data_IF_072563459566
#
_entry.id   IF_072563459566
#
_cell.length_a   1.000
_cell.length_b   1.000
_cell.length_c   1.000
_cell.angle_alpha   90.00
_cell.angle_beta   90.00
_cell.angle_gamma   90.00
#
_symmetry.space_group_name_H-M   'P 1'
#
loop_
_entity.id
_entity.type
_entity.pdbx_description
1 polymer ?
#
# COMPACT_ATOMS: atom_id res chain seq x y z
N UNK A 1 -5.01 25.70 30.40
CA UNK A 1 -5.75 26.02 28.89
C UNK A 1 -5.56 24.36 28.58
N UNK A 2 -6.44 23.78 28.58
CA UNK A 2 -6.58 22.33 27.62
C UNK A 2 -6.76 23.12 26.05
N UNK A 3 -5.69 23.19 25.46
CA UNK A 3 -5.61 23.62 23.90
C UNK A 3 -7.11 22.08 23.52
N UNK A 4 -7.84 21.85 23.26
CA UNK A 4 -8.98 21.78 22.54
C UNK A 4 -8.66 20.85 21.14
N UNK A 5 -7.37 19.89 21.12
CA UNK A 5 -7.06 19.61 19.75
C UNK A 5 -8.22 19.39 19.13
N UNK A 6 -8.40 19.88 17.73
CA UNK A 6 -9.83 19.48 16.84
C UNK A 6 -9.42 18.09 15.61
N UNK A 7 -8.91 17.16 16.17
CA UNK A 7 -8.98 16.21 15.38
C UNK A 7 -10.41 15.99 14.75
N UNK A 8 -10.05 15.68 13.38
CA UNK A 8 -11.17 15.23 12.48
C UNK A 8 -12.01 14.08 13.11
N UNK A 9 -13.17 14.54 13.40
CA UNK A 9 -14.32 13.16 13.71
C UNK A 9 -13.93 11.82 12.84
N UNK A 10 -14.08 11.22 14.08
CA UNK A 10 -13.96 9.84 13.42
C UNK A 10 -14.45 9.07 12.37
N UNK A 11 -15.85 10.03 12.34
CA UNK A 11 -16.75 9.44 11.48
C UNK A 11 -16.44 10.10 10.33
N UNK A 12 -16.08 11.40 9.75
CA UNK A 12 -15.94 12.09 9.42
C UNK A 12 -14.79 11.33 8.18
N UNK A 13 -13.89 10.58 9.05
CA UNK A 13 -12.63 9.65 8.53
C UNK A 13 -13.02 8.64 7.60
N UNK A 14 -13.66 8.00 8.34
CA UNK A 14 -14.73 7.00 8.04
C UNK A 14 -15.64 7.12 6.85
N UNK A 15 -16.44 7.97 6.42
CA UNK A 15 -16.89 8.68 5.61
C UNK A 15 -16.08 8.82 4.30
N UNK A 16 -15.35 9.66 4.45
CA UNK A 16 -14.01 9.83 3.46
C UNK A 16 -13.48 8.41 2.78
N UNK A 17 -12.59 7.93 3.78
CA UNK A 17 -12.48 6.68 3.13
C UNK A 17 -13.33 6.15 2.50
N UNK A 18 -14.29 5.36 2.97
CA UNK A 18 -15.56 5.14 1.79
C UNK A 18 -16.31 5.23 0.87
N UNK A 19 -15.83 6.74 1.02
CA UNK A 19 -16.31 7.91 -0.60
C UNK A 19 -14.88 7.77 -1.18
N UNK A 20 -13.50 7.75 -1.07
CA UNK A 20 -12.52 7.24 -2.08
C UNK A 20 -12.64 6.23 -2.48
N UNK A 21 -12.82 4.64 -1.49
CA UNK A 21 -12.92 3.54 -2.31
C UNK A 21 -14.03 3.31 -3.30
N UNK A 22 -15.32 3.90 -3.00
CA UNK A 22 -16.49 4.17 -3.86
C UNK A 22 -15.46 4.93 -5.40
N UNK A 23 -15.63 5.88 -5.38
CA UNK A 23 -14.72 6.54 -6.01
C UNK A 23 -13.88 6.00 -7.17
N UNK A 24 -12.77 5.30 -6.39
CA UNK A 24 -11.73 4.55 -6.83
C UNK A 24 -12.53 3.14 -8.36
N UNK A 25 -13.81 2.86 -7.62
CA UNK A 25 -14.61 1.79 -8.14
C UNK A 25 -14.94 2.28 -9.59
N UNK A 26 -16.06 3.36 -8.96
CA UNK A 26 -16.47 4.04 -10.12
C UNK A 26 -15.40 4.67 -10.96
N UNK A 27 -14.20 4.80 -10.90
CA UNK A 27 -13.63 5.51 -12.05
C UNK A 27 -13.29 4.52 -13.17
N UNK A 28 -13.37 3.25 -12.93
CA UNK A 28 -13.01 2.45 -14.18
C UNK A 28 -14.21 2.69 -14.98
N UNK A 29 -15.41 3.08 -14.60
CA UNK A 29 -16.63 3.17 -15.44
C UNK A 29 -16.10 4.23 -16.64
N UNK A 30 -15.18 5.19 -15.91
CA UNK A 30 -15.07 6.85 -16.83
C UNK A 30 -14.28 6.43 -17.99
N UNK A 31 -13.97 7.48 -18.64
CA UNK A 31 -13.21 7.42 -19.94
C UNK A 31 -11.68 7.36 -18.95
N UNK A 32 -10.64 6.24 -18.92
CA UNK A 32 -9.67 6.09 -18.25
C UNK A 32 -8.25 6.72 -18.97
N UNK A 33 -8.49 6.45 -20.28
CA UNK A 33 -7.13 6.49 -20.86
C UNK A 33 -7.56 6.73 -22.25
N UNK A 34 -7.27 8.27 -23.15
CA UNK A 34 -6.48 8.34 -24.39
C UNK A 34 -5.65 8.29 -25.16
N UNK A 35 -5.73 7.19 -26.32
CA UNK A 35 -4.52 6.54 -27.10
C UNK A 35 -4.94 7.57 -28.40
N UNK A 36 -3.03 7.90 -28.71
CA UNK A 36 -3.37 8.49 -30.10
C UNK A 36 -1.98 7.19 -30.74
N UNK A 37 -2.83 6.85 -31.32
CA UNK A 37 -2.36 5.87 -32.76
C UNK A 37 -1.52 6.42 -33.86
N UNK A 38 -0.60 5.55 -33.71
CA UNK A 38 0.46 6.77 -34.56
C UNK A 38 0.14 6.15 -36.03
N UNK A 39 -0.48 5.61 -36.72
CA UNK A 39 -1.03 5.38 -38.39
C UNK A 39 -1.99 6.16 -38.51
N UNK A 40 -3.48 6.47 -37.70
CA UNK A 40 -4.83 7.39 -38.11
C UNK A 40 -4.49 8.84 -37.48
N UNK A 41 -3.15 8.58 -36.50
CA UNK A 41 -3.24 10.14 -35.24
C UNK A 41 -4.59 10.16 -34.86
N UNK A 42 -5.54 9.98 -34.69
CA UNK A 42 -6.99 9.86 -34.13
C UNK A 42 -7.09 9.54 -32.91
N UNK A 43 -7.34 10.15 -31.97
CA UNK A 43 -7.81 9.99 -30.24
C UNK A 43 -8.83 8.67 -30.37
N UNK A 44 -8.57 7.82 -29.87
CA UNK A 44 -9.10 6.79 -29.39
C UNK A 44 -9.46 6.79 -27.51
N UNK A 45 -10.79 7.31 -27.08
CA UNK A 45 -10.86 6.83 -25.45
C UNK A 45 -10.97 5.68 -25.47
N UNK A 46 -10.48 5.23 -24.37
CA UNK A 46 -11.06 3.71 -23.76
C UNK A 46 -11.34 4.05 -22.13
N UNK A 47 -12.72 3.16 -22.36
CA UNK A 47 -12.94 3.44 -20.53
C UNK A 47 -12.25 2.18 -19.97
N UNK A 48 -12.47 2.81 -18.50
CA UNK A 48 -11.06 1.35 -17.80
C UNK A 48 -11.46 0.03 -17.39
N UNK A 49 -12.95 -0.10 -17.96
CA UNK A 49 -13.15 -1.66 -18.47
C UNK A 49 -12.78 -2.57 -19.30
N UNK A 50 -12.35 -1.15 -20.94
CA UNK A 50 -11.74 -1.98 -21.93
C UNK A 50 -10.32 -2.49 -21.41
N UNK A 51 -9.85 -2.39 -20.31
CA UNK A 51 -8.42 -2.08 -19.85
C UNK A 51 -8.30 -3.65 -19.25
N UNK A 52 -9.58 -4.33 -18.76
CA UNK A 52 -9.58 -5.21 -17.84
C UNK A 52 -9.54 -6.41 -18.78
N UNK A 53 -9.30 -6.36 -19.92
CA UNK A 53 -9.03 -7.35 -21.33
C UNK A 53 -7.59 -8.47 -21.10
N UNK A 54 -7.66 -9.60 -21.30
CA UNK A 54 -6.56 -10.73 -21.14
C UNK A 54 -5.77 -10.33 -20.62
N UNK A 55 -4.11 -11.33 -20.00
CA UNK A 55 -3.67 -11.41 -18.72
C UNK A 55 -3.27 -10.24 -18.07
N UNK A 56 -3.24 -9.10 -18.26
CA UNK A 56 -2.58 -7.77 -18.35
C UNK A 56 -3.70 -7.20 -17.45
N UNK A 57 -5.04 -7.29 -17.67
CA UNK A 57 -6.29 -7.10 -17.09
C UNK A 57 -6.22 -7.31 -15.74
N UNK A 58 -5.66 -8.72 -15.47
CA UNK A 58 -5.92 -9.25 -13.86
C UNK A 58 -4.51 -7.78 -13.12
N UNK A 59 -3.59 -7.46 -13.73
CA UNK A 59 -3.07 -5.98 -12.82
C UNK A 59 -4.19 -5.03 -12.17
N UNK A 60 -4.84 -4.41 -13.41
CA UNK A 60 -6.44 -4.20 -12.91
C UNK A 60 -7.73 -4.19 -11.99
N UNK A 61 -7.89 -5.83 -12.08
CA UNK A 61 -9.13 -6.42 -11.41
C UNK A 61 -8.28 -6.44 -10.19
N UNK A 62 -6.77 -6.76 -9.64
CA UNK A 62 -6.60 -6.60 -8.01
C UNK A 62 -6.85 -5.40 -7.45
N UNK A 63 -6.52 -4.28 -7.82
CA UNK A 63 -6.81 -3.10 -7.07
C UNK A 63 -8.12 -3.20 -7.15
N UNK A 64 -8.76 -3.38 -7.98
CA UNK A 64 -10.61 -3.27 -8.14
C UNK A 64 -11.19 -4.15 -6.96
N UNK A 65 -10.74 -5.57 -6.65
CA UNK A 65 -11.11 -6.58 -5.80
C UNK A 65 -10.63 -6.14 -4.37
N UNK A 66 -9.20 -5.18 -4.34
CA UNK A 66 -8.70 -4.89 -2.85
C UNK A 66 -9.45 -3.79 -2.76
N UNK A 67 -9.81 -2.87 -3.57
CA UNK A 67 -10.68 -1.61 -2.91
C UNK A 67 -12.41 -1.91 -2.66
N UNK A 68 -12.54 -3.32 -3.57
CA UNK A 68 -13.61 -3.55 -3.26
C UNK A 68 -14.02 -4.09 -1.80
N UNK A 69 -12.91 -4.89 -1.44
CA UNK A 69 -13.09 -6.00 0.19
C UNK A 69 -12.85 -4.83 0.81
N UNK A 70 -11.89 -4.03 0.71
CA UNK A 70 -11.96 -2.50 1.95
C UNK A 70 -13.43 -1.59 2.43
N UNK A 71 -14.03 -1.57 1.17
CA UNK A 71 -15.06 -0.72 0.97
C UNK A 71 -16.43 -2.03 1.92
N UNK A 72 -16.60 -2.99 1.50
CA UNK A 72 -17.23 -4.09 2.54
C UNK A 72 -16.72 -4.08 3.93
N UNK A 73 -15.41 -4.33 3.85
CA UNK A 73 -15.11 -4.29 5.24
C UNK A 73 -15.11 -3.18 6.39
N UNK A 74 -15.42 -2.03 5.71
CA UNK A 74 -15.59 -0.75 6.16
C UNK A 74 -17.03 -0.86 6.85
N UNK A 75 -17.86 -1.90 6.71
CA UNK A 75 -19.20 -1.67 7.24
C UNK A 75 -18.84 -2.24 8.37
N UNK A 76 -18.23 -3.49 8.82
CA UNK A 76 -18.13 -4.32 9.54
C UNK A 76 -17.22 -3.75 10.64
N UNK A 77 -18.03 -3.48 12.07
CA UNK A 77 -17.54 -3.29 13.01
C UNK A 77 -16.79 -4.38 13.70
N UNK A 78 -15.37 -4.53 13.41
CA UNK A 78 -14.68 -5.66 14.09
C UNK A 78 -14.24 -5.18 14.86
N UNK A 79 -13.83 -6.44 16.49
CA UNK A 79 -13.40 -6.20 17.64
C UNK A 79 -12.09 -6.74 17.14
N UNK A 80 -11.36 -5.95 16.70
CA UNK A 80 -9.98 -6.15 16.74
C UNK A 80 -9.13 -5.59 17.71
N UNK A 81 -7.90 -6.53 17.64
CA UNK A 81 -6.74 -5.66 18.40
C UNK A 81 -6.01 -4.57 18.02
N UNK A 82 -6.12 -3.52 19.42
CA UNK A 82 -5.51 -2.43 18.70
C UNK A 82 -4.47 -2.38 17.40
N UNK A 83 -3.78 -3.18 17.57
CA UNK A 83 -2.19 -3.07 17.14
C UNK A 83 -2.24 -3.96 15.38
N UNK A 84 -3.48 -4.89 15.28
CA UNK A 84 -3.83 -5.78 14.13
C UNK A 84 -4.64 -4.96 13.28
N UNK A 85 -5.34 -3.73 14.06
CA UNK A 85 -6.00 -2.91 13.04
C UNK A 85 -5.02 -1.84 12.40
N UNK A 86 -4.45 -1.41 13.36
CA UNK A 86 -2.78 -0.66 12.58
C UNK A 86 -2.72 -1.40 11.47
N UNK A 87 -1.82 -2.61 12.11
CA UNK A 87 -1.36 -3.07 11.00
C UNK A 87 -2.18 -2.98 9.56
N UNK A 88 -3.19 -3.43 9.33
CA UNK A 88 -3.82 -3.17 8.46
C UNK A 88 -4.12 -2.18 8.20
N UNK A 89 -4.13 -0.81 9.02
CA UNK A 89 -3.86 0.12 8.40
C UNK A 89 -2.81 0.24 7.12
N UNK A 90 -1.42 -0.12 7.83
CA UNK A 90 -0.37 0.30 7.12
C UNK A 90 -0.52 -0.50 5.93
N UNK A 91 -1.11 -2.19 5.63
CA UNK A 91 -1.27 -2.56 4.82
C UNK A 91 -2.51 -2.13 4.16
N UNK A 92 -3.08 -1.10 3.85
CA UNK A 92 -4.45 -0.60 3.71
C UNK A 92 -3.21 0.81 2.49
N UNK A 93 -2.92 1.24 3.18
CA UNK A 93 -1.25 2.20 2.45
C UNK A 93 -0.32 1.58 1.54
N UNK A 94 0.02 0.50 1.97
CA UNK A 94 0.36 -0.24 0.14
C UNK A 94 -0.32 -0.80 -0.55
N UNK A 95 -1.38 -1.33 -0.27
CA UNK A 95 -1.74 -1.68 -1.61
C UNK A 95 -2.69 -0.82 -2.17
N UNK A 96 -2.63 0.59 -1.41
CA UNK A 96 -3.15 1.94 -2.45
C UNK A 96 -1.88 2.79 -2.69
N UNK A 97 -0.91 2.41 -2.64
CA UNK A 97 0.54 2.78 -3.35
C UNK A 97 0.57 2.07 -4.41
N UNK A 98 0.45 0.57 -4.25
CA UNK A 98 0.44 -0.12 -5.12
C UNK A 98 -0.25 -0.23 -6.22
N UNK A 99 -1.89 -0.22 -6.29
CA UNK A 99 -2.80 0.16 -6.90
C UNK A 99 -2.51 1.51 -7.42
N UNK A 100 -1.84 2.73 -6.87
CA UNK A 100 -1.85 4.10 -7.73
C UNK A 100 -0.98 4.02 -8.81
N UNK A 101 0.54 2.68 -8.25
CA UNK A 101 1.18 2.77 -9.39
C UNK A 101 0.90 1.89 -10.32
N UNK A 102 0.07 1.34 -10.60
CA UNK A 102 -0.68 0.44 -11.03
C UNK A 102 -1.32 1.03 -12.05
N UNK A 103 -2.86 2.05 -11.89
CA UNK A 103 -3.41 2.66 -12.12
C UNK A 103 -2.57 3.89 -13.01
N UNK A 104 -1.17 4.75 -12.29
CA UNK A 104 -0.63 5.36 -13.37
C UNK A 104 0.11 5.17 -14.31
N UNK A 105 0.71 4.27 -14.09
CA UNK A 105 1.95 3.95 -15.28
C UNK A 105 1.53 2.49 -16.26
N UNK A 106 0.78 1.45 -15.55
CA UNK A 106 1.03 0.37 -16.49
C UNK A 106 -0.27 0.58 -18.03
N UNK A 107 -1.09 1.66 -18.41
CA UNK A 107 -1.10 2.58 -19.50
C UNK A 107 -0.43 2.59 -20.14
N UNK A 108 0.97 2.86 -20.02
CA UNK A 108 2.06 3.35 -20.85
C UNK A 108 2.72 2.49 -21.38
N UNK A 109 3.17 1.41 -20.02
CA UNK A 109 3.54 0.21 -20.65
C UNK A 109 2.71 -0.84 -21.60
N UNK A 110 1.31 -0.56 -21.58
CA UNK A 110 0.32 -1.46 -22.65
C UNK A 110 0.53 -1.04 -23.87
N UNK A 111 0.66 1.15 -23.99
CA UNK A 111 0.77 1.18 -24.98
C UNK A 111 2.17 1.71 -25.59
N UNK A 112 2.96 0.78 -24.87
CA UNK A 112 4.57 1.61 -25.69
C UNK A 112 5.07 2.86 -26.66
N UNK A 113 4.29 2.80 -27.39
CA UNK A 113 4.32 2.89 -29.14
C UNK A 113 3.87 4.04 -29.37
N UNK A 114 2.66 4.56 -28.40
CA UNK A 114 1.46 5.45 -28.69
C UNK A 114 1.65 6.38 -27.23
N UNK A 115 0.89 7.60 -27.51
CA UNK A 115 0.60 8.39 -26.94
C UNK A 115 -0.68 8.28 -25.91
N UNK A 116 -0.03 8.17 -24.58
CA UNK A 116 -0.99 7.95 -24.04
C UNK A 116 -1.41 8.89 -23.21
N UNK A 117 -2.62 9.77 -22.92
CA UNK A 117 -3.46 11.08 -22.49
C UNK A 117 -3.76 10.11 -20.88
N UNK A 118 -3.55 10.88 -19.68
CA UNK A 118 -4.56 10.53 -18.77
C UNK A 118 -6.11 10.85 -18.59
N UNK A 119 -7.09 10.26 -18.31
CA UNK A 119 -8.48 10.83 -18.42
C UNK A 119 -8.85 10.70 -17.00
N UNK A 120 -10.34 11.57 -16.86
CA UNK A 120 -11.01 11.95 -15.71
C UNK A 120 -10.92 10.27 -15.23
N UNK A 121 -11.09 9.36 -15.03
CA UNK A 121 -11.44 8.28 -14.86
C UNK A 121 -9.76 7.91 -13.98
N UNK A 122 -8.77 7.67 -14.59
CA UNK A 122 -7.26 7.47 -13.88
C UNK A 122 -6.99 8.91 -13.04
N UNK A 123 -7.22 10.36 -13.72
CA UNK A 123 -7.34 11.42 -11.93
C UNK A 123 -8.10 10.90 -11.27
N UNK A 124 -8.95 10.74 -10.95
CA UNK A 124 -9.92 9.88 -10.16
C UNK A 124 -9.32 8.77 -9.40
N UNK A 125 -8.74 7.65 -10.02
CA UNK A 125 -8.51 6.77 -9.34
C UNK A 125 -6.68 6.71 -9.00
N UNK A 126 -6.41 8.01 -9.39
CA UNK A 126 -5.07 7.70 -8.69
C UNK A 126 -4.80 9.32 -7.05
N UNK A 127 -6.13 9.83 -7.25
CA UNK A 127 -6.65 11.02 -6.00
C UNK A 127 -7.28 9.98 -5.00
N UNK A 128 -8.08 9.16 -5.60
CA UNK A 128 -8.38 7.98 -4.07
C UNK A 128 -7.31 7.22 -3.53
N UNK A 129 -6.64 6.98 -4.41
CA UNK A 129 -5.22 5.91 -4.32
C UNK A 129 -4.51 6.76 -2.83
N UNK A 130 -4.40 8.05 -3.37
CA UNK A 130 -3.03 9.16 -2.94
C UNK A 130 -4.50 9.47 -1.44
N UNK A 131 -5.64 9.71 -1.56
CA UNK A 131 -6.24 9.97 0.10
C UNK A 131 -6.46 8.87 1.35
N UNK A 132 -6.52 7.22 0.62
CA UNK A 132 -6.56 6.32 1.57
C UNK A 132 -5.22 5.91 1.75
N UNK A 133 -3.93 6.16 1.22
CA UNK A 133 -2.49 6.15 1.46
C UNK A 133 -2.27 6.94 2.31
N UNK A 134 -2.60 8.13 2.06
CA UNK A 134 -2.46 9.21 3.55
C UNK A 134 -3.14 8.80 4.89
N UNK A 135 -4.12 8.94 4.43
CA UNK A 135 -5.28 8.59 5.74
C UNK A 135 -4.41 7.09 6.36
N UNK A 136 -4.52 6.20 5.90
CA UNK A 136 -4.08 5.04 6.44
C UNK A 136 -2.83 5.46 6.60
N UNK A 137 -1.41 5.97 6.11
CA UNK A 137 -0.36 6.25 6.87
C UNK A 137 -0.52 6.86 8.11
N UNK A 138 -1.35 8.08 8.33
CA UNK A 138 -1.88 8.90 9.47
C UNK A 138 -2.07 8.19 10.16
N UNK A 139 -2.42 7.56 10.46
CA UNK A 139 -3.97 6.24 10.86
C UNK A 139 -2.64 5.81 11.83
N UNK A 140 -1.40 5.14 11.36
CA UNK A 140 -0.93 4.01 11.50
C UNK A 140 0.44 4.69 12.23
N UNK A 141 0.82 6.09 12.14
CA UNK A 141 1.98 6.81 12.46
C UNK A 141 1.41 7.06 13.90
N UNK A 142 0.40 7.60 13.80
CA UNK A 142 -0.81 8.26 15.33
C UNK A 142 -0.34 7.08 16.33
N UNK A 143 -1.06 5.79 15.99
CA UNK A 143 -0.95 4.19 16.45
C UNK A 143 0.08 4.02 17.41
N UNK A 144 1.34 4.07 16.59
CA UNK A 144 2.65 3.68 16.67
C UNK A 144 3.15 4.65 17.30
N UNK A 145 2.95 6.08 17.30
CA UNK A 145 3.38 6.77 18.36
C UNK A 145 2.61 6.65 19.92
N UNK A 146 1.52 6.15 19.64
CA UNK A 146 0.78 5.97 20.95
C UNK A 146 1.31 4.87 21.36
N UNK A 147 1.46 3.61 20.57
CA UNK A 147 1.90 2.41 21.29
C UNK A 147 3.12 1.91 21.83
N UNK A 148 3.77 3.63 21.48
CA UNK A 148 5.95 4.07 21.96
C UNK A 148 5.40 4.60 23.23
N UNK A 149 4.32 4.93 23.75
CA UNK A 149 4.05 5.49 25.31
C UNK A 149 3.31 4.66 26.23
N UNK A 150 2.70 3.23 25.58
CA UNK A 150 2.36 2.35 26.63
C UNK A 150 3.40 1.81 27.19
N UNK A 151 3.43 0.96 28.58
CA UNK A 151 4.75 0.80 29.50
C UNK A 151 4.69 -0.69 28.61
N UNK A 152 5.96 -1.07 28.84
CA UNK A 152 6.21 -2.40 28.57
C UNK A 152 5.93 -3.43 29.35
N UNK A 153 5.24 -4.72 29.11
CA UNK A 153 4.88 -5.41 29.54
C UNK A 153 6.33 -6.52 30.30
N UNK A 154 6.42 -7.41 31.24
CA UNK A 154 7.20 -7.99 31.59
C UNK A 154 8.00 -8.76 30.87
N UNK A 155 9.26 -8.76 30.64
CA UNK A 155 9.67 -9.57 29.69
C UNK A 155 9.50 -11.00 29.44
N UNK A 156 8.80 -11.73 28.80
CA UNK A 156 8.32 -13.17 28.59
C UNK A 156 8.92 -13.65 27.42
N UNK A 157 10.15 -12.99 26.82
CA UNK A 157 10.51 -13.54 25.21
C UNK A 157 11.10 -15.07 25.52
N UNK A 158 10.43 -15.25 24.45
CA UNK A 158 11.18 -17.20 24.05
C UNK A 158 12.27 -16.68 22.80
N UNK A 159 12.99 -17.57 22.55
CA UNK A 159 13.97 -17.56 21.84
C UNK A 159 13.36 -17.55 20.52
N UNK A 160 11.91 -18.00 20.24
CA UNK A 160 11.17 -17.77 18.57
C UNK A 160 11.33 -16.06 18.49
N UNK A 161 10.58 -15.83 19.45
CA UNK A 161 9.83 -14.31 19.50
C UNK A 161 11.72 -13.31 19.45
N UNK A 162 12.07 -13.79 20.16
CA UNK A 162 14.02 -13.16 19.70
C UNK A 162 14.41 -13.00 18.43
N UNK A 163 13.98 -14.60 17.89
CA UNK A 163 14.81 -14.57 16.30
C UNK A 163 13.68 -14.16 15.37
N UNK A 164 12.70 -13.55 15.21
CA UNK A 164 11.48 -13.17 14.55
C UNK A 164 11.97 -11.67 14.89
N UNK A 165 12.03 -10.99 16.26
CA UNK A 165 12.46 -9.74 16.29
C UNK A 165 13.56 -8.94 15.44
N UNK A 166 14.50 -10.13 15.50
CA UNK A 166 15.68 -9.78 14.75
C UNK A 166 15.23 -9.59 13.12
N UNK A 167 14.45 -10.83 12.45
CA UNK A 167 14.31 -11.07 11.04
C UNK A 167 13.09 -8.87 10.89
N UNK A 168 12.06 -8.88 11.41
CA UNK A 168 11.60 -7.89 11.27
C UNK A 168 12.74 -6.28 11.27
N UNK A 169 13.37 -6.29 12.47
CA UNK A 169 14.86 -5.44 12.64
C UNK A 169 15.79 -5.39 11.04
N UNK A 170 15.71 -6.30 10.32
CA UNK A 170 17.14 -6.50 9.19
C UNK A 170 15.81 -5.94 8.53
N UNK A 171 14.58 -5.84 8.35
CA UNK A 171 14.09 -5.32 7.22
C UNK A 171 13.81 -4.25 7.16
N UNK A 172 13.75 -3.61 8.49
CA UNK A 172 14.31 -1.69 8.73
C UNK A 172 14.71 -2.00 7.39
N UNK A 173 16.24 -2.26 7.16
CA UNK A 173 17.36 -1.78 6.69
C UNK A 173 17.39 -2.04 4.99
N UNK A 174 16.07 -3.17 4.83
CA UNK A 174 15.72 -2.93 3.30
C UNK A 174 15.58 -1.85 2.80
N UNK A 175 15.16 -0.92 2.99
CA UNK A 175 14.66 0.47 2.27
C UNK A 175 15.94 0.99 2.09
N UNK A 176 16.98 1.90 2.72
CA UNK A 176 18.37 1.74 2.74
C UNK A 176 19.33 1.41 1.87
N UNK A 177 18.88 -0.28 1.75
CA UNK A 177 19.75 -0.85 0.84
C UNK A 177 19.06 -0.95 -0.71
N UNK A 178 17.48 -0.71 -0.90
CA UNK A 178 16.93 -0.47 -1.97
C UNK A 178 17.49 1.17 -2.84
N UNK A 179 17.41 1.93 -1.81
CA UNK A 179 18.07 3.30 -2.57
C UNK A 179 19.31 3.31 -2.79
N UNK A 180 19.89 2.57 -1.87
CA UNK A 180 21.13 2.67 -2.39
C UNK A 180 21.73 1.60 -3.75
N UNK A 181 20.38 0.85 -3.61
CA UNK A 181 20.94 0.13 -5.22
C UNK A 181 20.57 0.79 -5.89
N UNK A 182 19.76 1.37 -5.79
CA UNK A 182 18.85 1.82 -7.49
C UNK A 182 19.54 3.49 -7.46
N UNK A 183 20.11 4.04 -6.62
CA UNK A 183 20.53 5.07 -6.70
C UNK A 183 22.05 4.75 -7.22
N UNK A 184 22.54 3.62 -7.58
CA UNK A 184 24.02 2.99 -8.04
C UNK A 184 24.01 2.82 -9.20
N UNK A 185 22.62 2.64 -9.82
CA UNK A 185 22.42 1.86 -10.69
C UNK A 185 22.30 3.21 -11.94
N UNK A 186 21.78 3.98 -11.51
CA UNK A 186 21.54 5.75 -12.13
C UNK A 186 20.22 5.78 -12.17
N UNK A 187 19.57 5.06 -11.39
CA UNK A 187 17.94 5.29 -11.39
C UNK A 187 17.67 6.92 -10.94
N UNK A 188 17.02 7.61 -11.68
CA UNK A 188 16.07 8.69 -12.43
C UNK A 188 15.67 9.34 -11.05
N UNK A 189 15.32 10.39 -10.15
CA UNK A 189 14.90 11.32 -9.88
C UNK A 189 13.36 10.60 -8.88
N UNK A 190 12.62 10.18 -10.25
CA UNK A 190 10.99 9.31 -10.31
C UNK A 190 11.66 8.21 -9.71
N UNK A 191 12.26 7.19 -9.89
CA UNK A 191 12.69 5.80 -9.20
C UNK A 191 12.76 6.20 -7.99
N UNK A 192 13.70 6.64 -7.30
CA UNK A 192 14.32 7.23 -6.07
C UNK A 192 12.82 7.66 -5.42
N UNK A 193 11.50 8.70 -5.83
CA UNK A 193 10.25 8.92 -5.36
C UNK A 193 9.34 7.75 -5.04
N UNK A 194 8.84 7.08 -6.40
CA UNK A 194 8.84 5.75 -5.97
C UNK A 194 9.08 4.58 -4.38
N UNK A 195 10.31 4.72 -4.76
CA UNK A 195 10.80 3.85 -3.70
C UNK A 195 10.54 4.38 -2.25
N UNK A 196 10.83 5.61 -2.15
CA UNK A 196 10.68 6.61 -0.47
C UNK A 196 9.11 6.58 -0.17
N UNK A 197 7.88 6.53 -1.26
CA UNK A 197 6.62 6.50 -1.48
C UNK A 197 6.43 4.85 -0.77
N UNK A 198 6.87 3.49 -1.28
CA UNK A 198 6.31 2.44 -1.05
C UNK A 198 7.03 2.66 0.28
N UNK A 199 8.04 2.88 0.83
CA UNK A 199 8.94 2.09 1.88
C UNK A 199 8.51 3.47 3.30
N UNK A 200 7.64 4.02 3.13
CA UNK A 200 7.15 4.41 4.28
C UNK A 200 6.14 4.05 5.01
N UNK A 201 5.15 3.33 4.36
CA UNK A 201 4.09 2.60 4.97
C UNK A 201 4.73 0.92 5.42
N UNK A 202 5.86 0.47 4.93
CA UNK A 202 6.32 -0.61 4.82
C UNK A 202 7.13 -0.23 6.25
N UNK A 203 7.81 0.20 6.14
CA UNK A 203 8.29 0.85 7.53
C UNK A 203 7.66 1.08 8.66
N UNK A 204 6.24 1.91 8.36
CA UNK A 204 5.57 1.74 9.87
C UNK A 204 4.76 0.40 9.74
N UNK A 205 4.65 -0.78 8.73
CA UNK A 205 4.05 -2.22 9.36
C UNK A 205 5.29 -2.61 9.53
N UNK A 206 6.05 -2.69 9.89
CA UNK A 206 7.26 -2.87 10.43
C UNK A 206 7.38 -2.74 11.92
N UNK A 207 7.77 -1.49 12.02
CA UNK A 207 7.33 -0.45 13.49
C UNK A 207 6.13 -1.36 14.24
N UNK A 208 5.13 -1.39 14.07
CA UNK A 208 4.11 -2.03 14.42
C UNK A 208 4.18 -3.40 14.47
N UNK A 209 4.80 -4.26 13.76
CA UNK A 209 4.86 -5.44 14.00
C UNK A 209 5.99 -6.17 14.83
N UNK A 210 6.76 -5.16 15.52
CA UNK A 210 7.55 -5.44 16.09
C UNK A 210 6.99 -5.16 17.69
N UNK A 211 6.16 -3.65 17.22
CA UNK A 211 5.61 -3.84 18.69
C UNK A 211 4.93 -4.74 19.50
N UNK A 212 3.69 -4.99 18.49
CA UNK A 212 2.95 -6.61 19.12
C UNK A 212 3.84 -7.58 18.89
N UNK A 213 4.93 -7.76 18.25
CA UNK A 213 6.16 -9.00 18.76
C UNK A 213 5.95 -9.38 20.21
N UNK A 214 6.48 -7.85 20.55
CA UNK A 214 7.13 -7.44 22.42
C UNK A 214 5.77 -7.86 22.70
N UNK A 215 4.47 -7.61 22.24
CA UNK A 215 3.18 -8.15 23.03
C UNK A 215 2.45 -9.23 22.86
N UNK A 216 3.32 -10.61 22.35
CA UNK A 216 3.14 -11.87 22.15
C UNK A 216 1.66 -11.78 21.15
N UNK A 217 1.38 -10.89 20.41
CA UNK A 217 0.23 -10.99 19.50
C UNK A 217 0.49 -12.26 18.88
N UNK A 218 -0.91 -13.47 18.67
CA UNK A 218 -0.32 -14.37 18.03
C UNK A 218 -0.33 -14.54 16.22
N UNK A 219 -0.64 -13.27 15.89
CA UNK A 219 -1.02 -12.90 14.53
C UNK A 219 0.60 -12.25 14.34
N UNK A 220 1.22 -12.13 14.91
CA UNK A 220 2.72 -11.60 14.37
C UNK A 220 3.69 -12.74 14.11
N UNK A 221 3.38 -13.39 14.56
CA UNK A 221 4.03 -15.32 14.15
C UNK A 221 3.40 -15.20 13.21
N UNK A 222 2.15 -15.39 12.86
CA UNK A 222 1.78 -15.85 11.63
C UNK A 222 2.34 -15.14 10.30
N UNK A 223 2.59 -13.46 10.00
CA UNK A 223 3.00 -12.58 9.86
C UNK A 223 4.72 -12.94 9.55
N UNK A 224 5.29 -13.06 10.17
CA UNK A 224 6.69 -13.07 10.34
C UNK A 224 6.89 -14.98 9.72
N UNK A 225 5.95 -15.74 9.62
CA UNK A 225 6.13 -16.78 9.20
C UNK A 225 6.23 -16.80 7.46
N UNK A 226 4.94 -15.79 7.07
CA UNK A 226 4.62 -15.23 5.37
C UNK A 226 5.92 -14.40 5.02
N UNK A 227 6.31 -14.02 6.05
CA UNK A 227 7.86 -12.64 5.79
C UNK A 227 8.85 -13.66 5.37
N UNK A 228 9.13 -15.03 6.13
CA UNK A 228 10.50 -15.61 5.91
C UNK A 228 10.17 -16.63 4.89
N UNK A 229 9.08 -17.10 4.33
CA UNK A 229 8.17 -17.63 2.95
C UNK A 229 9.02 -16.64 2.15
N UNK A 230 8.22 -15.92 1.94
CA UNK A 230 8.72 -14.45 1.33
C UNK A 230 10.21 -14.40 0.87
N UNK A 231 11.22 -14.33 1.89
CA UNK A 231 12.70 -13.91 2.03
C UNK A 231 12.85 -15.25 1.34
N UNK A 232 12.99 -16.73 1.75
CA UNK A 232 13.35 -17.94 1.02
C UNK A 232 13.14 -18.14 -0.30
N UNK A 233 12.03 -17.78 -0.64
CA UNK A 233 11.29 -17.69 -2.69
C UNK A 233 11.84 -16.70 -3.18
N UNK A 234 11.76 -15.26 -2.52
CA UNK A 234 12.73 -14.75 -3.31
C UNK A 234 14.41 -15.01 -3.35
N UNK A 235 15.28 -15.38 -2.56
CA UNK A 235 16.45 -16.07 -2.29
C UNK A 235 16.63 -16.48 -3.45
N UNK A 236 15.90 -17.92 -3.15
CA UNK A 236 15.25 -19.11 -4.14
C UNK A 236 15.84 -18.53 -5.46
N UNK A 237 14.57 -17.86 -5.84
CA UNK A 237 14.54 -17.54 -7.14
C UNK A 237 15.32 -16.58 -7.59
N UNK A 238 16.27 -16.00 -7.37
CA UNK A 238 18.00 -15.08 -7.43
C UNK A 238 18.86 -16.28 -7.54
N UNK A 239 18.79 -16.92 -6.95
CA UNK A 239 20.13 -18.28 -7.02
C UNK A 239 20.36 -19.05 -8.01
N UNK A 240 18.56 -18.99 -8.55
CA UNK A 240 18.65 -19.99 -9.54
C UNK A 240 18.04 -19.26 -10.88
N UNK A 241 18.39 -18.13 -11.07
CA UNK A 241 18.36 -17.34 -12.28
C UNK A 241 19.56 -16.82 -12.97
#
# INVERSE_FOLDING_TARGET
>A
MEEKNKSVPASMRLWGSRFAYCMFIFSFFLPFVTVQQCSTKEPVSYPGTDLIDGFRGLFYLIPMVLFFGYFILSFFKKRVSGSLDTFLQSWKAISAAGSGLIVGFLPSFDYLLQKVHPQIGQVLAMLSCLWIYFDSMFASAIALIRFAKEPQMADQRTSLSRMMEAVHFAMLFLPCFLIFYVSSRGGGFFSLFVIVFLMMPFLLLEGITLYALKRHQRWTYVWSSVLLIGICVSVFIYIFR
#
